data_IF_353273250116
#
_entry.id   IF_353273250116
#
_cell.length_a   1.000
_cell.length_b   1.000
_cell.length_c   1.000
_cell.angle_alpha   90.00
_cell.angle_beta   90.00
_cell.angle_gamma   90.00
#
_symmetry.space_group_name_H-M   'P 1'
#
loop_
_entity.id
_entity.type
_entity.pdbx_description
1 polymer ?
#
# COMPACT_ATOMS: atom_id res chain seq x y z
N UNK A 1 60.83 51.84 39.31
CA UNK A 1 61.82 50.40 39.50
C UNK A 1 60.42 50.08 40.97
N UNK A 2 59.50 49.47 40.97
CA UNK A 2 58.40 49.22 41.70
C UNK A 2 58.57 47.84 42.39
N UNK A 3 58.85 47.74 43.66
CA UNK A 3 59.28 46.74 44.19
C UNK A 3 57.86 45.80 45.06
N UNK A 4 56.70 45.41 44.00
CA UNK A 4 55.76 44.69 44.48
C UNK A 4 56.12 43.86 45.75
N UNK A 5 55.66 44.23 47.01
CA UNK A 5 55.74 43.05 47.89
C UNK A 5 55.40 41.99 47.77
N UNK A 6 56.14 40.56 47.77
CA UNK A 6 55.98 39.23 47.40
C UNK A 6 54.27 38.92 48.17
N UNK A 7 53.82 39.30 49.65
CA UNK A 7 52.90 39.21 50.10
C UNK A 7 51.53 39.40 49.11
N UNK A 8 51.58 40.79 48.47
CA UNK A 8 50.06 41.19 47.91
C UNK A 8 49.56 39.95 46.82
N UNK A 9 50.75 38.91 46.36
CA UNK A 9 50.05 37.70 45.10
C UNK A 9 50.01 36.84 45.79
N UNK A 10 50.28 36.15 47.27
CA UNK A 10 49.92 35.21 47.96
C UNK A 10 48.28 35.29 48.79
N UNK A 11 47.64 36.92 48.66
CA UNK A 11 46.35 36.66 49.02
C UNK A 11 45.47 36.37 48.24
N UNK A 12 45.03 36.98 46.64
CA UNK A 12 44.46 36.31 45.79
C UNK A 12 44.50 34.47 45.72
N UNK A 13 46.40 34.19 45.46
CA UNK A 13 45.70 32.67 45.24
C UNK A 13 45.50 31.62 46.48
N UNK A 14 45.25 32.77 47.91
CA UNK A 14 44.62 32.03 48.87
C UNK A 14 43.04 31.71 48.81
N UNK A 15 42.91 32.85 48.34
CA UNK A 15 41.49 33.33 48.07
C UNK A 15 40.90 32.45 46.91
N UNK A 16 41.31 32.00 46.19
CA UNK A 16 41.36 31.18 44.85
C UNK A 16 41.19 29.59 45.27
N UNK A 17 42.19 29.42 45.85
CA UNK A 17 42.52 28.34 46.90
C UNK A 17 41.18 27.53 47.62
N UNK A 18 40.96 28.82 48.26
CA UNK A 18 39.39 28.77 49.14
C UNK A 18 37.92 28.45 48.45
N UNK A 19 37.83 29.10 47.30
CA UNK A 19 36.98 28.82 46.10
C UNK A 19 36.61 27.58 45.96
N UNK A 20 37.53 26.65 45.76
CA UNK A 20 38.23 25.08 45.54
C UNK A 20 37.77 24.39 46.18
N UNK A 21 37.66 24.78 47.67
CA UNK A 21 37.11 23.96 48.87
C UNK A 21 36.06 23.76 49.12
N UNK A 22 35.28 25.37 48.54
CA UNK A 22 33.67 25.01 48.29
C UNK A 22 32.90 24.35 47.47
N UNK A 23 33.56 23.82 46.82
CA UNK A 23 32.67 22.82 45.25
C UNK A 23 33.21 21.21 46.25
N UNK A 24 33.02 21.14 47.54
CA UNK A 24 32.21 20.12 47.62
C UNK A 24 30.57 19.80 47.14
N UNK A 25 31.12 19.17 46.09
CA UNK A 25 29.36 18.91 45.54
C UNK A 25 28.34 18.38 46.58
N UNK A 26 27.11 19.29 46.93
CA UNK A 26 26.09 18.70 47.65
C UNK A 26 25.83 17.42 47.37
N UNK A 27 25.39 16.29 48.25
CA UNK A 27 24.73 14.60 47.85
C UNK A 27 23.62 15.19 47.77
N UNK A 28 23.37 14.25 46.12
CA UNK A 28 22.60 14.49 45.63
C UNK A 28 21.62 13.50 45.95
N UNK A 29 21.83 12.48 46.43
CA UNK A 29 20.80 11.23 46.88
C UNK A 29 21.04 10.70 48.25
N UNK A 30 20.71 10.00 48.96
CA UNK A 30 21.30 8.93 49.98
C UNK A 30 20.69 7.69 50.03
N UNK A 31 19.70 7.26 49.34
CA UNK A 31 18.80 6.18 48.62
C UNK A 31 18.49 6.18 46.96
N UNK A 32 18.59 5.03 46.77
CA UNK A 32 18.05 4.69 45.17
C UNK A 32 16.72 5.37 44.68
N UNK A 33 15.57 5.35 45.93
CA UNK A 33 14.34 6.13 46.27
C UNK A 33 14.62 8.12 45.99
N UNK A 34 16.01 8.20 46.40
CA UNK A 34 15.88 9.82 46.45
C UNK A 34 16.08 10.13 44.85
N UNK A 35 16.50 9.06 44.47
CA UNK A 35 16.37 9.54 42.46
C UNK A 35 15.44 9.52 41.60
N UNK A 36 15.34 10.60 40.47
CA UNK A 36 14.60 10.14 39.81
C UNK A 36 14.33 9.51 39.04
N UNK A 37 13.46 8.74 39.14
CA UNK A 37 13.01 7.42 38.25
C UNK A 37 12.92 8.02 36.87
N UNK A 38 13.82 6.84 35.59
CA UNK A 38 13.97 7.20 34.32
C UNK A 38 13.51 6.16 33.86
N UNK A 39 12.54 6.00 32.46
CA UNK A 39 11.96 4.91 31.87
C UNK A 39 13.53 4.58 31.10
N UNK A 40 13.15 2.94 31.36
CA UNK A 40 14.58 2.13 30.64
C UNK A 40 15.99 2.30 31.07
N UNK A 41 16.13 3.00 32.49
CA UNK A 41 17.01 3.26 33.49
C UNK A 41 17.03 2.90 34.78
N UNK A 42 18.24 1.70 34.83
CA UNK A 42 18.23 1.19 36.15
C UNK A 42 19.27 2.65 37.25
N UNK A 43 18.31 2.89 38.54
CA UNK A 43 18.44 3.89 39.19
C UNK A 43 19.29 3.94 40.51
N UNK A 44 20.60 3.91 40.74
CA UNK A 44 21.45 3.51 41.91
C UNK A 44 22.24 4.96 42.46
N UNK A 45 21.95 4.95 43.23
CA UNK A 45 22.63 6.23 44.59
C UNK A 45 24.51 5.37 45.16
N UNK A 46 25.55 6.33 44.14
CA UNK A 46 26.75 5.58 44.11
C UNK A 46 27.34 6.70 44.69
N UNK A 47 28.00 6.70 45.80
CA UNK A 47 29.08 8.13 46.45
C UNK A 47 27.81 9.13 46.45
N UNK A 48 27.21 9.17 46.82
CA UNK A 48 25.75 10.31 46.75
C UNK A 48 25.35 11.06 45.84
N UNK A 49 25.81 10.51 44.36
CA UNK A 49 25.15 10.92 43.45
C UNK A 49 24.40 9.91 42.32
N UNK A 50 23.30 10.84 41.72
CA UNK A 50 22.58 9.48 40.90
C UNK A 50 23.12 9.03 39.84
N UNK A 51 23.54 7.81 39.73
CA UNK A 51 23.92 6.88 38.68
C UNK A 51 22.31 6.58 38.34
N UNK A 52 22.62 6.77 36.60
CA UNK A 52 21.72 6.24 35.94
C UNK A 52 22.57 5.19 34.97
N UNK A 53 21.71 3.35 34.99
CA UNK A 53 22.58 2.67 34.04
C UNK A 53 21.29 2.27 32.59
N UNK A 54 21.84 2.43 32.02
CA UNK A 54 21.10 1.66 30.70
C UNK A 54 20.12 0.38 30.69
N UNK A 55 18.81 0.05 30.53
CA UNK A 55 18.58 -1.09 30.92
C UNK A 55 18.57 -2.19 29.10
N UNK A 56 19.34 -2.93 28.92
CA UNK A 56 19.65 -3.75 27.46
C UNK A 56 18.40 -3.86 27.45
N UNK A 57 17.94 -3.77 25.74
CA UNK A 57 17.22 -4.84 25.06
C UNK A 57 15.51 -3.99 25.88
N UNK A 58 15.56 -2.65 26.12
CA UNK A 58 14.28 -1.82 26.89
C UNK A 58 13.48 -1.06 25.43
N UNK A 59 12.69 -0.74 25.36
CA UNK A 59 12.09 0.28 24.40
C UNK A 59 12.12 1.88 25.54
N UNK A 60 12.66 2.76 25.17
CA UNK A 60 12.36 3.94 25.88
C UNK A 60 13.53 4.43 26.71
N UNK A 61 15.14 3.38 26.35
CA UNK A 61 16.28 3.69 26.65
C UNK A 61 17.20 4.61 25.97
N UNK A 62 16.70 5.41 24.94
CA UNK A 62 17.79 6.40 24.27
C UNK A 62 18.74 5.69 23.25
N UNK A 63 18.76 3.99 23.13
CA UNK A 63 19.37 3.47 22.53
C UNK A 63 18.94 2.64 21.24
N UNK A 64 19.15 2.73 20.00
CA UNK A 64 18.30 1.47 19.23
C UNK A 64 19.07 -0.04 19.01
N UNK A 65 18.57 -0.45 19.79
CA UNK A 65 19.09 -2.07 19.63
C UNK A 65 18.65 -3.35 18.94
N UNK A 66 19.11 -4.30 18.07
CA UNK A 66 18.56 -5.28 17.23
C UNK A 66 17.34 -5.44 17.93
N UNK A 67 17.06 -6.32 19.30
CA UNK A 67 16.15 -6.73 20.15
C UNK A 67 15.79 -5.85 21.38
N UNK A 68 14.14 -5.44 21.12
CA UNK A 68 13.56 -4.65 22.68
C UNK A 68 12.36 -4.94 22.78
N UNK A 69 12.41 -5.21 24.24
CA UNK A 69 11.30 -6.01 24.78
C UNK A 69 10.90 -6.93 24.57
N UNK A 70 11.99 -7.81 23.69
CA UNK A 70 11.97 -9.44 22.68
C UNK A 70 11.29 -9.35 21.51
N UNK A 71 11.27 -8.33 20.99
CA UNK A 71 10.99 -7.83 19.64
C UNK A 71 11.90 -7.33 18.52
N UNK A 72 11.79 -7.48 17.47
CA UNK A 72 13.09 -6.98 16.74
C UNK A 72 12.58 -5.56 16.61
N UNK A 73 14.11 -4.62 17.40
CA UNK A 73 13.93 -2.88 17.25
C UNK A 73 13.77 -2.23 16.26
N UNK A 74 12.70 -1.32 16.04
CA UNK A 74 12.06 -0.45 14.89
C UNK A 74 11.49 0.13 15.23
N UNK A 75 11.21 1.00 14.23
CA UNK A 75 9.77 2.28 14.15
C UNK A 75 8.40 1.53 14.64
N UNK A 76 8.09 0.30 14.52
CA UNK A 76 7.06 -0.11 14.76
C UNK A 76 6.89 -0.69 15.68
N UNK A 77 7.91 -1.11 16.70
CA UNK A 77 8.34 -1.88 17.97
C UNK A 77 8.46 -1.42 18.85
N UNK A 78 9.38 0.09 18.54
CA UNK A 78 9.75 0.93 19.35
C UNK A 78 10.01 2.14 18.96
N UNK A 79 8.72 3.08 19.10
CA UNK A 79 8.51 4.31 18.56
C UNK A 79 9.24 5.11 19.44
N UNK A 80 10.02 4.98 20.56
CA UNK A 80 10.56 6.07 21.35
C UNK A 80 12.25 6.12 21.17
N UNK A 81 12.50 4.63 21.08
CA UNK A 81 13.80 4.69 20.50
C UNK A 81 14.19 5.09 18.95
N UNK A 82 13.09 4.43 18.36
CA UNK A 82 13.16 4.55 16.24
C UNK A 82 12.47 5.86 15.78
N UNK A 83 11.87 6.31 16.32
CA UNK A 83 10.84 7.13 16.06
C UNK A 83 9.43 6.44 15.59
N UNK A 84 8.60 7.15 14.79
CA UNK A 84 7.39 6.40 14.18
C UNK A 84 7.55 6.00 13.09
N UNK A 85 6.79 5.28 12.76
CA UNK A 85 6.70 4.54 11.22
C UNK A 85 5.80 5.93 10.30
N UNK A 86 5.37 6.31 10.78
CA UNK A 86 4.51 7.24 9.67
C UNK A 86 4.69 8.59 9.01
N UNK A 87 4.02 9.24 8.21
CA UNK A 87 4.10 10.23 7.06
C UNK A 87 3.91 9.77 5.99
N UNK A 88 3.41 10.74 4.83
CA UNK A 88 3.34 10.69 3.85
C UNK A 88 4.89 10.79 2.98
N UNK A 89 4.60 10.00 1.34
CA UNK A 89 6.59 10.24 0.90
C UNK A 89 6.32 11.49 0.29
N UNK A 90 7.07 12.21 -0.08
CA UNK A 90 6.99 13.30 -1.02
C UNK A 90 7.36 12.78 -2.50
N UNK A 91 6.50 12.61 -3.44
CA UNK A 91 6.23 12.76 -4.55
C UNK A 91 6.83 14.16 -5.73
N UNK A 92 7.88 13.59 -6.50
CA UNK A 92 7.74 15.44 -7.56
C UNK A 92 6.57 15.25 -8.53
N UNK A 93 6.42 16.23 -8.34
CA UNK A 93 5.37 17.16 -9.51
C UNK A 93 5.92 18.44 -9.99
N UNK A 94 6.70 18.36 -11.37
CA UNK A 94 7.94 18.88 -12.02
C UNK A 94 8.91 19.68 -11.43
N UNK A 95 8.45 20.91 -10.78
CA UNK A 95 9.68 21.25 -9.72
C UNK A 95 9.52 21.38 -8.21
N UNK A 96 8.44 20.71 -7.87
CA UNK A 96 8.02 20.72 -6.06
C UNK A 96 8.16 19.33 -6.09
N UNK A 97 8.09 18.97 -4.42
CA UNK A 97 7.37 18.01 -4.00
C UNK A 97 6.90 18.37 -2.84
N UNK A 98 5.85 17.10 -3.64
CA UNK A 98 4.42 17.35 -2.41
C UNK A 98 4.14 15.86 -2.28
N UNK A 99 3.60 16.30 -1.06
CA UNK A 99 2.79 15.21 -0.16
C UNK A 99 2.09 13.85 -0.98
N UNK A 100 2.54 12.52 -1.00
CA UNK A 100 2.07 11.66 -1.54
C UNK A 100 0.01 11.40 -1.07
N UNK A 101 -0.89 10.77 -1.82
CA UNK A 101 -2.39 11.16 -1.58
C UNK A 101 -2.60 9.92 -0.78
N UNK A 102 -1.56 9.14 -1.32
CA UNK A 102 -2.04 7.61 -0.23
C UNK A 102 -1.21 6.98 0.21
N UNK A 103 -0.15 6.56 -0.37
CA UNK A 103 1.28 6.17 -0.06
C UNK A 103 1.95 6.79 1.50
N UNK A 104 1.98 6.14 2.48
CA UNK A 104 2.54 6.59 3.30
C UNK A 104 3.18 5.03 4.41
N UNK A 105 4.20 5.53 5.30
CA UNK A 105 5.11 4.86 6.12
C UNK A 105 3.97 4.41 6.87
N UNK A 106 3.99 2.66 6.84
CA UNK A 106 2.94 2.33 8.40
C UNK A 106 3.60 1.46 8.70
N UNK A 107 2.96 0.39 10.08
CA UNK A 107 3.60 -0.95 10.20
C UNK A 107 2.79 -1.66 9.89
N UNK A 108 3.15 -2.94 9.22
CA UNK A 108 2.68 -4.06 8.82
C UNK A 108 3.66 -4.87 9.08
N UNK A 109 2.90 -6.17 9.88
CA UNK A 109 3.70 -7.34 10.52
C UNK A 109 5.29 -6.84 11.45
N UNK A 110 5.07 -5.72 12.32
CA UNK A 110 6.66 -5.37 13.13
C UNK A 110 7.68 -5.02 11.78
N UNK A 111 6.81 -4.28 10.84
CA UNK A 111 7.96 -4.00 9.54
C UNK A 111 7.17 -2.96 9.42
N UNK A 112 8.31 -1.34 9.10
CA UNK A 112 8.19 -0.28 8.49
C UNK A 112 7.93 -0.28 7.22
N UNK A 113 6.81 -0.55 6.75
CA UNK A 113 6.44 -0.46 4.89
C UNK A 113 6.29 0.82 4.49
N UNK A 114 6.69 0.85 3.50
CA UNK A 114 5.71 2.19 2.50
C UNK A 114 4.41 1.36 1.77
N UNK A 115 3.48 1.91 2.13
CA UNK A 115 2.05 1.37 1.45
C UNK A 115 0.88 2.12 2.23
N UNK A 116 -0.22 1.92 1.33
CA UNK A 116 -1.53 2.33 1.83
C UNK A 116 -2.07 1.69 2.88
N UNK A 117 -2.05 2.38 4.09
CA UNK A 117 -2.81 1.73 5.17
C UNK A 117 -4.12 1.30 4.87
N UNK A 118 -5.10 0.23 5.53
CA UNK A 118 -5.66 -0.60 5.04
C UNK A 118 -7.32 0.18 5.63
N UNK A 119 -6.87 1.10 6.18
CA UNK A 119 -8.19 2.11 6.40
C UNK A 119 -8.60 2.75 5.46
N UNK A 120 -7.93 3.54 4.28
CA UNK A 120 -7.63 4.30 3.14
C UNK A 120 -8.01 3.05 2.20
N UNK A 121 -7.86 1.69 2.28
CA UNK A 121 -8.42 1.05 1.29
C UNK A 121 -9.82 1.08 0.98
N UNK A 122 -10.73 1.47 -0.10
CA UNK A 122 -12.19 0.84 -0.45
C UNK A 122 -12.20 0.10 -1.64
N UNK A 123 -13.36 -1.06 -1.76
CA UNK A 123 -13.34 -1.55 -2.94
C UNK A 123 -14.77 -0.77 -3.47
N UNK A 124 -14.53 -0.47 -4.68
CA UNK A 124 -15.11 -0.45 -6.09
C UNK A 124 -15.60 -1.39 -6.64
N UNK A 125 -16.98 -1.27 -6.78
CA UNK A 125 -17.64 -2.20 -7.96
C UNK A 125 -18.06 -1.68 -9.32
N UNK A 126 -17.63 -1.57 -10.42
CA UNK A 126 -18.18 -0.89 -11.77
C UNK A 126 -19.50 -2.05 -12.47
N UNK A 127 -20.48 -1.62 -12.90
CA UNK A 127 -21.40 -2.23 -13.60
C UNK A 127 -21.65 -1.78 -14.85
N UNK A 128 -21.10 -2.55 -15.81
CA UNK A 128 -21.69 -2.78 -17.32
C UNK A 128 -22.55 -3.57 -17.90
N UNK A 129 -23.45 -2.81 -18.50
CA UNK A 129 -24.28 -3.92 -19.50
C UNK A 129 -24.37 -3.66 -20.71
N UNK A 130 -24.48 -4.58 -21.81
CA UNK A 130 -24.25 -4.66 -22.78
C UNK A 130 -24.72 -5.22 -23.91
N UNK A 131 -25.85 -5.19 -24.71
CA UNK A 131 -26.82 -5.48 -25.36
C UNK A 131 -26.03 -6.03 -26.73
N UNK A 132 -25.68 -7.17 -27.22
CA UNK A 132 -25.42 -6.95 -28.18
C UNK A 132 -26.87 -7.87 -29.25
N UNK A 133 -26.35 -8.25 -30.64
CA UNK A 133 -27.46 -8.86 -31.44
C UNK A 133 -28.26 -9.98 -31.00
N UNK A 134 -27.47 -10.66 -29.95
CA UNK A 134 -28.34 -11.65 -30.25
C UNK A 134 -28.23 -12.45 -28.42
N UNK A 135 -27.38 -11.62 -27.43
CA UNK A 135 -27.51 -11.96 -25.84
C UNK A 135 -27.07 -10.24 -25.65
N UNK A 136 -27.62 -10.72 -23.70
CA UNK A 136 -27.01 -9.25 -23.16
C UNK A 136 -26.38 -10.02 -22.26
N UNK A 137 -25.33 -9.06 -22.47
CA UNK A 137 -24.32 -9.38 -21.03
C UNK A 137 -24.16 -8.60 -20.18
N UNK A 138 -24.24 -8.95 -18.82
CA UNK A 138 -23.40 -7.77 -17.88
C UNK A 138 -22.37 -8.82 -17.11
N UNK A 139 -21.34 -7.39 -16.90
CA UNK A 139 -19.96 -7.40 -16.75
C UNK A 139 -19.89 -6.79 -15.58
N UNK A 140 -19.52 -7.33 -14.20
CA UNK A 140 -19.26 -6.54 -13.26
C UNK A 140 -17.60 -6.31 -12.82
N UNK A 141 -17.04 -5.39 -12.42
CA UNK A 141 -15.68 -5.10 -12.69
C UNK A 141 -15.75 -4.83 -11.04
N UNK A 142 -14.96 -5.28 -10.28
CA UNK A 142 -14.51 -4.71 -8.17
C UNK A 142 -13.07 -4.72 -8.12
N UNK A 143 -12.33 -3.71 -7.54
CA UNK A 143 -10.94 -3.71 -7.28
C UNK A 143 -11.28 -2.46 -6.26
N UNK A 144 -10.08 -2.42 -5.57
CA UNK A 144 -9.43 -1.51 -4.47
C UNK A 144 -9.03 -0.31 -4.85
N UNK A 145 -9.59 0.77 -4.34
CA UNK A 145 -9.19 2.11 -4.29
C UNK A 145 -8.14 2.67 -3.14
N UNK A 146 -7.17 3.47 -3.22
CA UNK A 146 -6.48 3.51 -4.77
C UNK A 146 -5.84 1.77 -4.79
N UNK A 147 -5.74 1.47 -6.01
CA UNK A 147 -5.38 0.14 -6.23
C UNK A 147 -3.66 0.34 -6.70
N UNK A 148 -3.65 -0.70 -5.64
CA UNK A 148 -1.80 -1.09 -5.60
C UNK A 148 -1.54 -1.73 -6.16
N UNK A 149 -0.12 -1.56 -7.17
CA UNK A 149 -0.24 -2.37 -8.88
C UNK A 149 0.63 -3.67 -8.56
N UNK A 150 1.58 -3.85 -7.44
CA UNK A 150 2.08 -4.72 -7.02
C UNK A 150 1.42 -6.11 -5.93
N UNK A 151 0.06 -5.65 -5.57
CA UNK A 151 -0.58 -6.99 -4.86
C UNK A 151 -1.83 -7.29 -5.26
N UNK A 152 -2.87 -5.49 -5.91
CA UNK A 152 -4.23 -5.89 -6.43
C UNK A 152 -4.37 -6.47 -7.74
N UNK A 153 -5.49 -6.85 -7.91
CA UNK A 153 -5.96 -7.61 -9.31
C UNK A 153 -7.79 -7.01 -9.16
N UNK A 154 -7.74 -7.16 -10.53
CA UNK A 154 -9.36 -6.72 -11.19
C UNK A 154 -9.96 -7.97 -11.17
N UNK A 155 -11.45 -7.73 -9.90
CA UNK A 155 -12.26 -8.81 -10.12
C UNK A 155 -13.10 -9.07 -11.11
N UNK A 156 -13.23 -10.09 -12.42
CA UNK A 156 -14.66 -9.71 -13.18
C UNK A 156 -15.60 -10.81 -12.76
N UNK A 157 -16.92 -10.21 -12.93
CA UNK A 157 -17.82 -11.26 -12.87
C UNK A 157 -18.72 -11.19 -14.50
N UNK A 158 -18.62 -12.29 -15.28
CA UNK A 158 -19.60 -11.80 -16.47
C UNK A 158 -20.61 -12.81 -16.71
N UNK A 159 -22.19 -12.34 -16.65
CA UNK A 159 -22.98 -13.51 -16.65
C UNK A 159 -23.81 -13.07 -18.32
N UNK A 160 -24.23 -14.04 -18.27
CA UNK A 160 -25.88 -13.77 -19.45
C UNK A 160 -27.12 -13.12 -18.66
N UNK A 161 -27.45 -12.12 -19.31
CA UNK A 161 -28.51 -11.62 -18.67
C UNK A 161 -29.77 -12.07 -19.64
N UNK A 162 -30.01 -12.08 -21.07
CA UNK A 162 -31.01 -12.51 -22.32
C UNK A 162 -30.24 -13.06 -23.34
N UNK A 163 -31.10 -13.85 -24.14
CA UNK A 163 -30.35 -14.17 -25.60
C UNK A 163 -31.94 -14.30 -26.39
N UNK A 164 -31.11 -14.05 -27.90
CA UNK A 164 -31.91 -14.26 -28.61
C UNK A 164 -32.24 -15.88 -29.65
N UNK A 165 -33.81 -16.07 -30.29
CA UNK A 165 -33.94 -17.52 -30.44
C UNK A 165 -33.05 -18.12 -31.45
N UNK A 166 -32.10 -17.48 -32.00
CA UNK A 166 -31.04 -17.46 -33.07
C UNK A 166 -29.79 -17.90 -32.51
N UNK A 167 -29.23 -17.46 -30.67
CA UNK A 167 -28.32 -17.74 -30.03
C UNK A 167 -27.94 -19.58 -30.10
N UNK A 168 -26.98 -19.37 -30.11
CA UNK A 168 -26.24 -20.91 -30.04
C UNK A 168 -25.34 -21.21 -28.94
N UNK A 169 -25.33 -21.60 -27.77
CA UNK A 169 -24.38 -21.68 -26.60
C UNK A 169 -23.20 -22.61 -27.04
N UNK A 170 -22.38 -22.77 -26.33
CA UNK A 170 -21.69 -21.49 -25.59
C UNK A 170 -21.24 -20.22 -25.53
N UNK A 171 -21.38 -19.19 -24.87
CA UNK A 171 -20.53 -18.00 -25.66
C UNK A 171 -19.11 -18.20 -24.88
N UNK A 172 -18.36 -18.33 -25.60
CA UNK A 172 -16.60 -18.18 -25.07
C UNK A 172 -15.92 -17.36 -24.81
N UNK A 173 -15.71 -16.58 -23.53
CA UNK A 173 -14.77 -16.02 -23.35
C UNK A 173 -13.54 -16.01 -23.20
N UNK A 174 -12.65 -15.66 -24.55
CA UNK A 174 -11.44 -16.18 -24.80
C UNK A 174 -10.16 -15.26 -24.27
N UNK A 175 -10.34 -13.91 -24.32
CA UNK A 175 -9.44 -13.11 -23.68
C UNK A 175 -9.83 -11.87 -23.00
N UNK A 176 -9.32 -11.49 -21.57
CA UNK A 176 -9.34 -10.22 -21.57
C UNK A 176 -8.15 -9.41 -21.82
N UNK A 177 -8.59 -7.78 -22.05
CA UNK A 177 -7.07 -6.63 -22.14
C UNK A 177 -7.74 -5.63 -21.52
N UNK A 178 -6.67 -5.40 -20.44
CA UNK A 178 -7.17 -4.24 -19.61
C UNK A 178 -6.14 -2.99 -19.97
N UNK A 179 -6.42 -1.91 -20.13
CA UNK A 179 -5.60 -0.91 -20.77
C UNK A 179 -6.26 0.73 -20.41
N UNK A 180 -5.65 1.63 -20.92
CA UNK A 180 -5.77 3.11 -20.39
C UNK A 180 -5.23 4.05 -22.01
N UNK A 181 -6.38 3.66 -23.23
CA UNK A 181 -5.71 4.38 -24.60
C UNK A 181 -4.84 3.30 -24.96
N UNK A 182 -3.41 3.57 -24.95
CA UNK A 182 -2.99 3.20 -25.89
C UNK A 182 -1.79 2.47 -24.50
N UNK A 183 -1.89 2.59 -23.70
CA UNK A 183 -1.61 1.61 -22.24
C UNK A 183 -2.06 0.92 -21.81
N UNK A 184 -1.35 -0.47 -22.05
CA UNK A 184 -1.71 -1.63 -21.53
C UNK A 184 -1.66 -2.36 -20.40
N UNK A 185 -2.48 -2.16 -19.38
CA UNK A 185 -2.41 -2.64 -17.94
C UNK A 185 -1.64 -4.07 -17.82
N UNK A 186 -2.64 -4.73 -18.22
CA UNK A 186 -2.81 -6.27 -18.29
C UNK A 186 -3.39 -7.22 -19.30
N UNK A 187 -3.07 -8.30 -19.43
CA UNK A 187 -3.75 -9.29 -20.23
C UNK A 187 -3.91 -10.64 -19.67
N UNK A 188 -5.08 -11.28 -19.77
CA UNK A 188 -5.53 -12.40 -18.92
C UNK A 188 -6.25 -13.68 -20.37
N UNK A 189 -5.94 -14.55 -20.66
CA UNK A 189 -6.15 -15.42 -21.59
C UNK A 189 -7.13 -16.69 -20.71
N UNK A 190 -8.38 -17.39 -21.14
CA UNK A 190 -9.07 -17.67 -20.21
C UNK A 190 -9.69 -19.13 -20.77
N UNK A 191 -10.28 -19.01 -22.06
CA UNK A 191 -11.12 -20.25 -22.73
C UNK A 191 -12.23 -20.13 -22.12
N UNK A 192 -12.79 -19.75 -20.70
CA UNK A 192 -14.11 -19.93 -20.49
C UNK A 192 -15.30 -19.62 -21.15
N UNK A 193 -16.69 -20.25 -20.51
CA UNK A 193 -17.93 -20.59 -21.53
C UNK A 193 -19.25 -20.34 -20.78
N UNK A 194 -19.85 -19.57 -20.85
CA UNK A 194 -21.40 -19.27 -20.28
C UNK A 194 -22.22 -20.26 -21.23
N UNK A 195 -22.86 -21.31 -20.38
CA UNK A 195 -23.42 -22.04 -21.14
C UNK A 195 -24.94 -22.34 -21.98
N UNK A 196 -25.73 -21.33 -20.35
CA UNK A 196 -27.01 -20.78 -20.64
C UNK A 196 -27.05 -19.52 -19.86
N UNK A 197 -28.56 -18.97 -20.31
CA UNK A 197 -28.54 -17.42 -19.33
C UNK A 197 -28.96 -17.85 -17.61
N UNK A 198 -28.22 -17.22 -17.18
CA UNK A 198 -28.55 -16.91 -16.04
C UNK A 198 -27.16 -17.46 -15.25
N UNK A 199 -26.34 -18.29 -15.96
CA UNK A 199 -24.70 -18.21 -15.75
C UNK A 199 -23.85 -17.41 -15.93
N UNK A 200 -22.61 -16.92 -14.61
CA UNK A 200 -21.70 -16.54 -14.99
C UNK A 200 -20.61 -16.87 -14.31
N UNK A 201 -19.48 -16.32 -14.94
CA UNK A 201 -17.78 -16.86 -14.93
C UNK A 201 -17.47 -15.77 -14.08
N UNK A 202 -16.78 -15.99 -13.09
CA UNK A 202 -15.63 -15.17 -12.25
C UNK A 202 -14.41 -15.31 -12.49
N UNK A 203 -13.34 -14.32 -12.90
CA UNK A 203 -12.04 -14.54 -13.04
C UNK A 203 -11.08 -13.23 -12.48
N UNK A 204 -9.80 -13.35 -11.86
CA UNK A 204 -9.19 -11.59 -11.87
C UNK A 204 -7.90 -11.67 -12.96
N UNK A 205 -8.13 -10.55 -12.91
CA UNK A 205 -6.98 -9.92 -14.20
C UNK A 205 -5.83 -9.42 -13.67
N UNK A 206 -4.49 -9.99 -13.44
CA UNK A 206 -3.82 -9.10 -12.79
C UNK A 206 -3.12 -7.47 -13.44
N UNK A 207 -2.48 -6.88 -13.27
CA UNK A 207 -1.72 -5.30 -13.54
C UNK A 207 -0.14 -5.86 -13.95
N UNK A 208 -0.12 -5.68 -15.00
CA UNK A 208 1.75 -5.83 -15.14
C UNK A 208 2.45 -4.42 -15.43
N UNK A 209 1.81 -3.62 -15.56
CA UNK A 209 2.31 -2.06 -16.15
C UNK A 209 3.40 -1.77 -14.63
N UNK A 210 4.42 -0.77 -15.21
CA UNK A 210 5.06 -0.07 -14.34
C UNK A 210 4.30 1.22 -14.46
N UNK A 211 4.67 2.41 -12.91
CA UNK A 211 3.97 3.35 -12.85
C UNK A 211 5.17 4.31 -13.45
N UNK A 212 5.05 5.41 -14.02
CA UNK A 212 6.28 6.45 -13.94
C UNK A 212 6.62 7.30 -12.53
N UNK A 213 5.37 6.99 -11.85
CA UNK A 213 5.57 8.18 -10.64
C UNK A 213 4.86 6.52 -9.23
N UNK A 214 5.00 6.91 -8.28
CA UNK A 214 4.23 6.18 -6.69
C UNK A 214 3.28 6.34 -7.11
N UNK A 215 2.70 7.45 -7.53
CA UNK A 215 1.22 7.42 -7.51
C UNK A 215 0.77 7.96 -8.52
N UNK A 216 -0.33 7.60 -9.47
CA UNK A 216 -0.66 8.28 -10.65
C UNK A 216 -1.84 7.53 -10.67
N UNK A 217 -2.95 8.52 -11.95
CA UNK A 217 -4.51 8.60 -11.49
C UNK A 217 -4.77 8.47 -13.30
N UNK A 218 -5.52 7.12 -13.77
CA UNK A 218 -5.75 6.41 -15.03
C UNK A 218 -6.95 6.38 -14.90
N UNK A 219 -7.44 6.11 -16.12
CA UNK A 219 -8.73 5.28 -16.63
C UNK A 219 -8.55 3.91 -16.76
N UNK A 220 -9.79 3.38 -16.17
CA UNK A 220 -9.92 1.98 -16.53
C UNK A 220 -10.82 1.46 -17.98
N UNK A 221 -10.04 0.88 -18.99
CA UNK A 221 -10.89 0.53 -20.54
C UNK A 221 -10.87 -0.97 -20.28
N UNK A 222 -11.31 -1.87 -20.41
CA UNK A 222 -11.21 -3.32 -20.79
C UNK A 222 -12.15 -3.74 -22.30
N UNK A 223 -11.24 -4.76 -23.02
CA UNK A 223 -12.06 -5.50 -24.10
C UNK A 223 -11.65 -6.87 -23.93
N UNK A 224 -12.97 -7.34 -24.27
CA UNK A 224 -12.72 -8.94 -23.92
C UNK A 224 -13.00 -9.36 -25.33
N UNK A 225 -12.34 -10.48 -26.22
CA UNK A 225 -12.69 -11.32 -26.84
C UNK A 225 -13.69 -12.58 -26.99
N UNK A 226 -14.37 -12.34 -27.26
CA UNK A 226 -15.83 -14.00 -27.59
C UNK A 226 -15.69 -14.51 -28.78
N UNK A 227 -16.08 -15.83 -28.68
CA UNK A 227 -17.11 -16.09 -29.97
C UNK A 227 -18.31 -16.73 -29.54
N UNK A 228 -19.10 -17.44 -30.58
CA UNK A 228 -20.88 -17.92 -30.20
C UNK A 228 -20.79 -18.52 -31.67
N UNK A 229 -22.29 -19.17 -31.25
CA UNK A 229 -22.00 -19.94 -32.80
C UNK A 229 -24.01 -18.69 -32.80
N UNK A 230 -24.26 -18.93 -34.20
CA UNK A 230 -25.26 -18.30 -34.56
C UNK A 230 -26.35 -19.21 -35.35
N UNK A 231 -27.22 -19.28 -35.16
CA UNK A 231 -28.18 -20.37 -36.11
C UNK A 231 -28.76 -19.33 -37.26
N UNK A 232 -28.19 -19.94 -38.34
CA UNK A 232 -28.84 -19.07 -39.63
C UNK A 232 -29.72 -20.26 -41.03
N UNK A 233 -30.51 -20.11 -41.13
CA UNK A 233 -31.04 -20.45 -42.55
C UNK A 233 -30.39 -20.62 -43.54
N UNK A 234 -30.19 -22.19 -43.76
CA UNK A 234 -29.14 -22.65 -44.70
C UNK A 234 -29.74 -22.63 -45.99
N UNK A 235 -30.94 -24.12 -46.04
CA UNK A 235 -31.83 -23.74 -47.26
C UNK A 235 -33.18 -24.19 -47.70
N UNK A 236 -34.06 -23.77 -48.63
CA UNK A 236 -35.14 -23.51 -48.02
C UNK A 236 -35.85 -25.44 -48.48
N UNK A 237 -36.43 -25.89 -47.88
CA UNK A 237 -36.80 -27.16 -48.18
C UNK A 237 -37.71 -27.03 -48.88
N UNK A 238 -38.83 -28.35 -49.45
CA UNK A 238 -39.56 -28.71 -50.40
C UNK A 238 -40.78 -28.26 -50.02
N UNK A 239 -41.11 -28.71 -48.74
CA UNK A 239 -41.94 -27.86 -47.70
C UNK A 239 -42.37 -26.78 -47.61
N UNK A 240 -41.33 -25.69 -48.07
CA UNK A 240 -41.33 -23.97 -47.94
C UNK A 240 -40.72 -24.12 -46.53
N UNK A 241 -40.59 -24.84 -45.69
CA UNK A 241 -39.75 -24.29 -44.28
C UNK A 241 -38.11 -24.23 -44.59
N UNK A 242 -37.50 -23.71 -43.57
CA UNK A 242 -36.40 -23.94 -43.78
C UNK A 242 -34.79 -24.88 -42.75
N UNK A 243 -34.41 -25.29 -43.62
CA UNK A 243 -32.84 -25.79 -42.92
C UNK A 243 -32.25 -24.82 -41.75
N UNK A 244 -31.65 -25.20 -40.98
CA UNK A 244 -30.70 -24.34 -40.16
C UNK A 244 -29.32 -25.01 -40.40
N UNK A 245 -28.06 -24.17 -40.22
CA UNK A 245 -26.96 -24.37 -39.59
C UNK A 245 -26.37 -23.66 -38.98
N UNK A 246 -25.28 -24.08 -37.78
CA UNK A 246 -24.43 -22.89 -37.16
C UNK A 246 -23.27 -22.10 -37.86
N UNK A 247 -22.93 -21.21 -37.48
CA UNK A 247 -22.41 -20.24 -37.93
C UNK A 247 -21.26 -19.68 -36.87
N UNK A 248 -20.12 -19.99 -36.85
CA UNK A 248 -19.28 -19.57 -35.94
C UNK A 248 -19.22 -17.76 -36.17
N UNK A 249 -19.17 -16.86 -34.95
CA UNK A 249 -18.73 -15.87 -34.70
C UNK A 249 -17.83 -15.69 -33.22
N UNK A 250 -16.65 -14.84 -33.62
CA UNK A 250 -15.63 -14.36 -33.21
C UNK A 250 -16.23 -12.64 -33.31
N UNK A 251 -15.76 -11.84 -32.24
CA UNK A 251 -15.75 -10.48 -32.16
C UNK A 251 -15.00 -10.04 -30.70
N UNK A 252 -15.52 -8.57 -30.75
CA UNK A 252 -15.09 -7.99 -29.40
C UNK A 252 -15.80 -6.90 -29.33
N UNK A 253 -15.34 -6.49 -28.04
CA UNK A 253 -16.02 -5.02 -27.57
C UNK A 253 -14.78 -5.29 -26.65
N UNK A 254 -14.83 -3.47 -26.45
CA UNK A 254 -14.46 -2.44 -25.42
C UNK A 254 -15.20 -1.32 -24.87
N UNK A 255 -14.92 -1.66 -23.21
CA UNK A 255 -15.93 -0.66 -22.77
C UNK A 255 -14.94 0.36 -22.09
N UNK A 256 -15.28 1.86 -21.91
CA UNK A 256 -14.32 2.43 -21.34
C UNK A 256 -15.02 3.20 -20.18
N UNK A 257 -14.63 3.08 -18.69
CA UNK A 257 -15.33 3.41 -17.92
C UNK A 257 -14.61 4.85 -17.81
N UNK A 258 -15.67 6.03 -17.50
CA UNK A 258 -15.23 7.45 -16.94
C UNK A 258 -14.48 7.58 -15.85
N UNK A 259 -14.38 6.95 -15.37
CA UNK A 259 -14.11 6.45 -13.81
C UNK A 259 -12.27 6.46 -13.69
N UNK A 260 -12.00 7.25 -12.88
CA UNK A 260 -10.95 7.49 -12.36
C UNK A 260 -10.23 6.76 -11.45
N UNK A 261 -8.93 5.71 -11.60
CA UNK A 261 -8.81 5.16 -10.81
C UNK A 261 -6.90 5.44 -9.81
N UNK A 262 -7.14 5.95 -9.02
CA UNK A 262 -5.80 6.39 -8.06
C UNK A 262 -4.98 4.55 -8.20
N UNK A 263 -4.03 4.56 -8.87
CA UNK A 263 -3.10 3.73 -8.87
C UNK A 263 -1.72 3.68 -8.22
N UNK A 264 -1.49 2.98 -6.97
CA UNK A 264 0.13 3.22 -6.75
C UNK A 264 0.76 2.02 -6.54
N UNK A 265 2.19 2.10 -6.27
CA UNK A 265 3.27 1.02 -6.34
C UNK A 265 3.72 0.99 -4.41
N UNK A 266 3.09 0.15 -3.77
CA UNK A 266 4.03 -0.18 -2.57
C UNK A 266 4.76 -0.24 -2.53
N UNK A 267 5.58 -0.83 -1.33
CA UNK A 267 7.03 -1.55 -0.92
C UNK A 267 8.05 -0.27 -1.22
N UNK A 268 9.62 -1.13 -0.67
CA UNK A 268 10.70 0.01 -0.35
C UNK A 268 11.06 0.14 -2.18
N UNK A 269 11.90 0.92 -2.38
CA UNK A 269 12.86 1.00 -3.52
C UNK A 269 14.12 1.12 -2.91
#
# INVERSE_FOLDING_TARGET
>A
MFKIKRIYLLIPLLIIALFFLNSCGKAECKANSDCLAKTGQKVSCIDKQCSHTIIPNFCGNDKQEEIEDGKPGNKCTCDKDYGKCEGRIKIGEGRKAVDSKFLMYHCDNDQCVLGVPEEEIREISLLDERDFSLFKLETTVTYNEPFDVKKDTFSFKISVVDDDDNMVFPIKINKIILKDGELLFGEKDMGLSLNAVGESIAFEAPVSFNLEKPEEVKRLSYKINYEHKKRVKDQRLSDGTYSYKNELVRDDYEKRFTTKINFVRSGAE
#
